data_IF_387904322340
#
_entry.id   IF_387904322340
#
_cell.length_a   1.000
_cell.length_b   1.000
_cell.length_c   1.000
_cell.angle_alpha   90.00
_cell.angle_beta   90.00
_cell.angle_gamma   90.00
#
_symmetry.space_group_name_H-M   'P 1'
#
loop_
_entity.id
_entity.type
_entity.pdbx_description
1 polymer ?
#
# COMPACT_ATOMS: atom_id res chain seq x y z
N UNK A 1 -7.15 -0.16 16.48
CA UNK A 1 -6.49 -1.32 15.82
C UNK A 1 -5.92 -2.34 17.47
N UNK A 2 -6.54 -3.84 17.42
CA UNK A 2 -6.35 -4.54 18.32
C UNK A 2 -5.12 -5.58 17.33
N UNK A 3 -3.68 -5.80 18.17
CA UNK A 3 -3.05 -7.33 17.71
C UNK A 3 -3.05 -7.92 18.66
N UNK A 4 -2.54 -9.62 18.33
CA UNK A 4 -2.30 -10.42 19.56
C UNK A 4 -1.66 -11.40 18.99
N UNK A 5 -0.23 -11.17 19.99
CA UNK A 5 0.42 -12.79 19.67
C UNK A 5 0.80 -13.88 20.32
N UNK A 6 0.69 -14.55 20.31
CA UNK A 6 0.71 -15.76 21.31
C UNK A 6 1.90 -16.34 21.38
N UNK A 7 2.76 -16.70 22.00
CA UNK A 7 4.34 -17.45 22.20
C UNK A 7 4.56 -18.25 22.89
N UNK A 8 4.82 -19.74 22.57
CA UNK A 8 4.99 -20.42 23.51
C UNK A 8 6.55 -20.76 23.56
N UNK A 9 7.07 -21.07 24.84
CA UNK A 9 8.44 -21.24 25.31
C UNK A 9 8.10 -22.60 25.85
N UNK A 10 8.53 -23.91 24.99
CA UNK A 10 8.19 -25.13 25.55
C UNK A 10 9.69 -25.38 26.45
N UNK A 11 9.06 -26.40 27.54
CA UNK A 11 10.61 -26.55 28.69
C UNK A 11 11.44 -27.72 28.29
N UNK A 12 12.52 -27.88 27.77
CA UNK A 12 13.39 -28.91 27.25
C UNK A 12 13.27 -29.93 28.60
N UNK A 13 13.13 -29.58 29.71
CA UNK A 13 13.87 -30.28 31.06
C UNK A 13 12.84 -31.01 31.94
N UNK A 14 11.57 -31.25 31.49
CA UNK A 14 10.39 -31.30 32.26
C UNK A 14 9.64 -30.21 33.23
N UNK A 15 10.18 -28.98 33.29
CA UNK A 15 9.61 -28.01 33.98
C UNK A 15 8.28 -27.76 32.94
N UNK A 16 7.52 -26.22 33.62
CA UNK A 16 6.57 -25.84 32.71
C UNK A 16 6.14 -25.45 31.64
N UNK A 17 5.79 -25.39 30.61
CA UNK A 17 5.56 -24.37 29.65
C UNK A 17 5.75 -23.13 30.08
N UNK A 18 5.84 -21.96 29.18
CA UNK A 18 5.21 -20.67 29.59
C UNK A 18 4.41 -20.29 28.23
N UNK A 19 3.37 -19.91 28.51
CA UNK A 19 2.52 -19.28 27.34
C UNK A 19 2.67 -17.49 27.83
N UNK A 20 3.04 -17.10 26.34
CA UNK A 20 3.08 -15.11 26.67
C UNK A 20 1.84 -14.96 25.52
N UNK A 21 0.65 -14.17 26.21
CA UNK A 21 0.07 -13.33 24.99
C UNK A 21 0.02 -12.21 25.06
N UNK A 22 0.95 -11.07 24.21
CA UNK A 22 0.70 -9.86 24.28
C UNK A 22 -0.20 -9.18 23.63
N UNK A 23 -1.15 -8.52 23.83
CA UNK A 23 -2.33 -7.82 23.32
C UNK A 23 -1.99 -6.46 23.35
N UNK A 24 -1.65 -5.87 21.85
CA UNK A 24 -1.65 -4.37 21.39
C UNK A 24 -2.79 -3.98 21.32
N UNK A 25 -3.43 -2.25 22.36
CA UNK A 25 -4.15 -1.49 21.44
C UNK A 25 -3.85 -0.52 21.36
N UNK A 26 -3.84 -0.20 20.19
CA UNK A 26 -3.62 1.39 19.70
C UNK A 26 -4.81 2.24 18.75
N UNK A 27 -4.76 3.41 19.63
CA UNK A 27 -5.94 3.87 19.23
C UNK A 27 -5.79 5.48 18.99
N UNK A 28 -5.71 6.32 17.85
CA UNK A 28 -5.22 7.32 17.55
C UNK A 28 -5.98 7.95 16.11
N UNK A 29 -5.55 8.68 16.38
CA UNK A 29 -5.61 9.71 14.40
C UNK A 29 -4.23 9.94 14.17
N UNK A 30 -4.30 10.04 12.90
CA UNK A 30 -3.95 10.25 11.69
C UNK A 30 -4.06 11.48 10.99
N UNK A 31 -3.39 12.43 10.68
CA UNK A 31 -3.87 13.72 9.75
C UNK A 31 -2.90 13.58 8.58
N UNK A 32 -3.34 14.02 7.76
CA UNK A 32 -2.94 14.06 6.45
C UNK A 32 -3.20 15.21 5.22
N UNK A 33 -2.39 15.83 5.36
CA UNK A 33 -2.48 17.05 4.47
C UNK A 33 -2.28 17.59 2.78
N UNK A 34 -2.96 17.85 2.41
CA UNK A 34 -2.79 17.93 0.58
C UNK A 34 -3.13 19.05 0.25
N UNK A 35 -2.06 19.49 -1.23
CA UNK A 35 -2.90 21.00 -2.00
C UNK A 35 -2.85 19.89 -3.32
N UNK A 36 -3.35 20.82 -4.10
CA UNK A 36 -3.71 20.87 -5.64
C UNK A 36 -3.58 21.72 -6.19
N UNK A 37 -2.98 22.42 -6.79
CA UNK A 37 -3.25 23.31 -8.12
C UNK A 37 -3.33 22.46 -9.45
N UNK A 38 -4.37 23.26 -10.19
CA UNK A 38 -4.63 22.52 -11.35
C UNK A 38 -4.18 24.47 -12.65
N UNK A 39 -3.32 24.38 -13.40
CA UNK A 39 -3.62 25.26 -14.29
C UNK A 39 -3.66 24.70 -15.77
N UNK A 40 -4.80 25.75 -16.77
CA UNK A 40 -5.43 25.17 -17.33
C UNK A 40 -4.41 25.97 -18.92
N UNK A 41 -4.05 25.12 -19.43
CA UNK A 41 -2.66 26.14 -21.13
C UNK A 41 -3.66 25.85 -21.95
N UNK A 42 -5.07 25.36 -22.28
CA UNK A 42 -5.72 25.72 -23.11
C UNK A 42 -7.24 25.57 -22.54
N UNK A 43 -8.32 25.38 -23.55
CA UNK A 43 -10.09 25.41 -23.18
C UNK A 43 -9.64 23.49 -23.39
N UNK A 44 -8.76 22.57 -24.00
CA UNK A 44 -8.76 21.37 -23.95
C UNK A 44 -7.63 20.50 -23.05
N UNK A 45 -6.66 21.48 -22.56
CA UNK A 45 -5.40 20.83 -21.82
C UNK A 45 -5.21 21.51 -20.60
N UNK A 46 -5.31 20.41 -19.52
CA UNK A 46 -4.66 20.98 -18.24
C UNK A 46 -3.63 20.50 -18.06
N UNK A 47 -3.08 21.08 -16.70
CA UNK A 47 -1.89 20.42 -15.74
C UNK A 47 -1.99 20.59 -14.62
N UNK A 48 -1.86 19.46 -13.81
CA UNK A 48 -2.33 19.59 -12.59
C UNK A 48 -0.79 19.06 -11.64
N UNK A 49 -0.43 19.81 -10.36
CA UNK A 49 0.19 19.16 -9.56
C UNK A 49 -0.29 19.27 -8.21
N UNK A 50 0.41 18.55 -7.40
CA UNK A 50 -0.43 18.16 -6.19
C UNK A 50 0.91 17.42 -5.22
N UNK A 51 0.64 18.10 -3.80
CA UNK A 51 1.39 17.94 -2.85
C UNK A 51 1.00 17.19 -1.50
N UNK A 52 1.16 16.00 -1.14
CA UNK A 52 0.95 15.36 -0.26
C UNK A 52 1.59 15.69 1.71
N UNK A 53 1.61 15.92 2.52
CA UNK A 53 2.44 15.85 3.77
C UNK A 53 1.75 15.06 4.81
N UNK A 54 1.98 13.65 5.27
CA UNK A 54 1.63 13.45 6.46
C UNK A 54 2.62 13.56 8.01
N UNK A 55 2.22 14.01 8.54
CA UNK A 55 3.80 14.22 9.91
C UNK A 55 3.15 12.86 10.57
N UNK A 56 4.90 12.60 11.00
CA UNK A 56 5.03 11.11 11.29
C UNK A 56 4.55 11.46 12.89
N UNK A 57 4.54 10.16 13.61
CA UNK A 57 3.60 10.36 14.83
C UNK A 57 3.87 9.44 15.97
N UNK A 58 4.23 9.53 17.10
CA UNK A 58 3.43 8.43 18.51
C UNK A 58 2.63 8.12 18.17
N UNK A 59 2.28 7.04 18.63
CA UNK A 59 0.88 6.22 18.55
C UNK A 59 0.77 6.05 19.87
N UNK A 60 -0.60 6.55 20.53
CA UNK A 60 -0.98 5.55 21.74
C UNK A 60 -1.42 4.00 21.77
N UNK A 61 -0.56 3.58 22.30
CA UNK A 61 -0.19 2.24 22.48
C UNK A 61 -0.51 2.10 23.78
N UNK A 62 -1.31 0.62 24.16
CA UNK A 62 -1.40 0.00 25.28
C UNK A 62 -1.03 -1.03 25.47
N UNK A 63 0.14 -1.86 25.89
CA UNK A 63 0.20 -3.41 25.82
C UNK A 63 -0.38 -4.22 27.31
N UNK A 64 -1.04 -5.08 26.70
CA UNK A 64 -1.52 -6.06 27.78
C UNK A 64 -0.37 -7.47 27.64
N UNK A 65 0.34 -7.70 28.76
CA UNK A 65 1.44 -9.03 28.86
C UNK A 65 0.71 -10.14 29.55
N UNK A 66 0.03 -11.19 28.79
CA UNK A 66 -0.61 -11.74 30.06
C UNK A 66 0.82 -13.45 29.99
N UNK A 67 1.47 -12.99 31.04
CA UNK A 67 2.02 -14.51 31.30
C UNK A 67 1.38 -15.90 31.97
N UNK A 68 1.30 -17.12 31.45
CA UNK A 68 0.62 -18.07 32.18
C UNK A 68 2.10 -19.35 31.91
N UNK A 69 2.77 -19.73 33.64
CA UNK A 69 3.81 -20.98 33.15
C UNK A 69 2.57 -22.04 33.54
N UNK A 70 2.89 -23.71 33.24
CA UNK A 70 1.97 -24.52 33.54
C UNK A 70 1.22 -24.92 31.99
N UNK A 71 0.69 -26.18 32.38
CA UNK A 71 0.05 -26.39 31.01
C UNK A 71 -1.67 -25.93 31.03
N UNK A 72 -1.93 -25.58 30.06
CA UNK A 72 -3.38 -25.20 29.79
C UNK A 72 -4.24 -25.89 29.92
N UNK A 73 -4.33 -26.76 30.46
CA UNK A 73 -5.47 -28.13 30.84
C UNK A 73 -5.30 -27.90 32.54
N UNK A 74 -4.50 -27.69 32.90
CA UNK A 74 -3.62 -27.79 34.93
C UNK A 74 -3.94 -26.98 35.46
N UNK A 75 -5.15 -26.52 36.66
CA UNK A 75 -5.17 -25.91 37.35
C UNK A 75 -4.50 -25.41 38.47
N UNK A 76 -3.23 -25.43 38.19
CA UNK A 76 -2.22 -24.83 39.30
C UNK A 76 -1.16 -24.30 38.59
N UNK A 77 -1.50 -23.96 37.28
CA UNK A 77 -0.04 -22.30 36.80
C UNK A 77 -0.50 -21.03 37.25
N UNK A 78 0.79 -20.42 37.52
CA UNK A 78 0.78 -19.34 37.74
C UNK A 78 0.42 -18.04 36.34
N UNK A 79 -0.80 -17.33 37.15
CA UNK A 79 -0.38 -16.38 35.60
C UNK A 79 -0.15 -14.91 36.17
N UNK A 80 0.34 -14.12 35.26
CA UNK A 80 1.05 -13.07 35.46
C UNK A 80 0.26 -11.91 34.50
N UNK A 81 -0.15 -10.85 35.02
CA UNK A 81 -1.35 -9.87 34.24
C UNK A 81 -0.62 -8.47 34.00
N UNK A 82 0.48 -7.94 33.25
CA UNK A 82 1.24 -6.78 33.05
C UNK A 82 0.33 -6.22 31.62
N UNK A 83 0.28 -4.70 32.41
CA UNK A 83 0.07 -3.85 31.57
C UNK A 83 0.90 -2.56 31.29
N UNK A 84 1.27 -2.75 29.89
CA UNK A 84 2.70 -1.93 29.97
C UNK A 84 1.90 -0.28 28.91
N UNK A 85 2.00 1.00 29.45
CA UNK A 85 1.46 2.03 29.39
C UNK A 85 2.75 2.77 28.24
N UNK A 86 2.77 3.59 26.96
CA UNK A 86 3.73 4.04 26.56
C UNK A 86 4.59 2.92 25.64
N UNK A 87 3.93 2.27 25.29
CA UNK A 87 4.75 1.31 24.29
C UNK A 87 4.61 1.88 23.29
N UNK A 88 6.41 2.46 22.18
CA UNK A 88 5.86 2.66 21.26
C UNK A 88 6.26 2.16 20.14
N UNK A 89 5.40 2.76 19.37
CA UNK A 89 4.87 2.57 17.83
C UNK A 89 4.95 4.42 17.14
N UNK A 90 5.74 4.28 15.99
CA UNK A 90 5.51 5.43 15.77
C UNK A 90 5.44 5.43 14.16
N UNK A 91 4.09 5.99 13.51
CA UNK A 91 4.43 6.27 12.03
C UNK A 91 5.15 7.55 11.23
N UNK A 92 5.78 7.25 10.32
CA UNK A 92 6.78 8.22 10.10
C UNK A 92 6.31 9.57 9.45
N UNK A 93 7.41 10.15 8.91
CA UNK A 93 6.98 11.37 8.29
C UNK A 93 6.73 10.61 6.47
N UNK A 94 5.40 11.37 5.83
CA UNK A 94 5.50 11.17 4.41
C UNK A 94 5.20 12.09 3.53
N UNK A 95 5.73 12.55 2.18
CA UNK A 95 5.78 13.28 1.80
C UNK A 95 5.15 12.89 -0.08
N UNK A 96 4.61 13.31 -0.37
CA UNK A 96 3.77 13.15 -1.65
C UNK A 96 4.06 14.09 -2.72
N UNK A 97 4.22 13.53 -4.17
CA UNK A 97 3.96 14.81 -5.26
C UNK A 97 3.82 13.89 -6.30
N UNK A 98 3.00 14.56 -7.06
CA UNK A 98 2.64 14.35 -8.09
C UNK A 98 2.25 15.00 -9.36
N UNK A 99 2.19 14.85 -10.47
CA UNK A 99 1.95 15.23 -11.68
C UNK A 99 1.22 15.08 -12.32
N UNK A 100 0.41 15.17 -13.13
CA UNK A 100 -0.48 15.17 -14.47
C UNK A 100 -1.14 16.24 -15.43
N UNK A 101 -0.54 15.53 -17.09
CA UNK A 101 -1.19 15.96 -17.95
C UNK A 101 -2.03 16.03 -18.55
N UNK A 102 -3.09 16.32 -19.09
CA UNK A 102 -4.33 16.07 -19.66
C UNK A 102 -4.83 16.69 -21.18
N UNK A 103 -4.94 15.80 -21.76
CA UNK A 103 -5.50 16.07 -22.78
C UNK A 103 -6.70 16.16 -23.57
N UNK A 104 -7.87 16.71 -23.33
CA UNK A 104 -9.43 16.08 -23.24
C UNK A 104 -9.30 14.84 -24.28
N UNK A 105 -10.04 13.86 -23.74
CA UNK A 105 -10.40 12.57 -24.96
C UNK A 105 -9.32 12.46 -25.81
N UNK A 106 -7.87 12.24 -25.21
CA UNK A 106 -6.71 12.17 -26.20
C UNK A 106 -5.81 11.62 -25.54
N UNK A 107 -4.51 12.21 -24.52
CA UNK A 107 -3.66 12.25 -23.82
C UNK A 107 -3.80 12.38 -22.69
N UNK A 108 -4.02 11.31 -21.60
CA UNK A 108 -3.33 11.70 -19.91
C UNK A 108 -2.09 11.00 -19.87
N UNK A 109 -1.42 11.78 -18.90
CA UNK A 109 0.06 11.47 -18.17
C UNK A 109 0.14 11.67 -16.77
N UNK A 110 0.84 11.18 -16.18
CA UNK A 110 0.70 11.07 -14.96
C UNK A 110 1.54 10.29 -14.22
N UNK A 111 2.59 10.88 -13.52
CA UNK A 111 3.77 10.47 -12.59
C UNK A 111 3.28 10.83 -11.01
N UNK A 112 3.54 9.95 -10.14
CA UNK A 112 3.89 9.88 -8.69
C UNK A 112 4.90 9.80 -8.14
N UNK A 113 5.30 10.39 -6.94
CA UNK A 113 6.59 10.05 -6.25
C UNK A 113 5.68 10.46 -4.56
N UNK A 114 6.07 8.83 -4.03
CA UNK A 114 5.95 8.98 -2.23
C UNK A 114 6.93 8.73 -1.92
N UNK A 115 7.70 9.37 -0.60
CA UNK A 115 8.54 9.13 0.23
C UNK A 115 8.43 9.30 1.97
N UNK A 116 9.24 8.09 2.50
CA UNK A 116 7.97 7.40 3.83
C UNK A 116 9.70 6.92 4.60
N UNK A 117 9.62 8.33 5.81
CA UNK A 117 11.10 8.40 6.37
C UNK A 117 10.72 7.28 7.65
N UNK A 118 11.05 5.90 7.51
CA UNK A 118 10.65 4.84 8.31
C UNK A 118 11.63 4.32 8.89
N UNK A 119 12.67 4.84 8.91
CA UNK A 119 14.20 4.50 9.32
C UNK A 119 14.26 5.16 11.04
N UNK A 120 13.44 6.39 11.13
CA UNK A 120 13.78 6.77 12.38
C UNK A 120 12.37 6.22 13.20
N UNK A 121 11.86 5.56 12.49
CA UNK A 121 10.05 5.35 13.12
C UNK A 121 10.57 4.19 14.13
N UNK A 122 9.80 4.02 15.56
CA UNK A 122 9.97 3.00 16.66
C UNK A 122 9.29 1.86 16.19
N UNK A 123 9.36 0.47 16.57
CA UNK A 123 8.15 -0.35 16.59
C UNK A 123 9.05 -1.21 17.53
N UNK A 124 7.86 -1.39 18.67
CA UNK A 124 8.19 -2.40 19.45
C UNK A 124 9.60 -1.58 20.04
N UNK A 125 9.13 -0.82 20.84
CA UNK A 125 10.11 -0.05 21.69
C UNK A 125 11.72 0.38 20.81
N UNK A 126 12.20 -0.30 19.77
CA UNK A 126 13.52 -0.39 18.95
C UNK A 126 13.13 0.29 18.04
N UNK A 127 14.21 0.96 17.55
CA UNK A 127 14.49 1.93 16.25
C UNK A 127 15.32 0.81 15.33
N UNK A 128 15.41 0.92 13.66
CA UNK A 128 16.57 0.80 12.97
C UNK A 128 15.79 -1.12 12.21
N UNK A 129 14.35 -1.18 12.63
CA UNK A 129 13.50 -2.35 12.39
C UNK A 129 13.50 -1.96 10.70
N UNK A 130 13.47 -0.77 10.73
CA UNK A 130 12.86 -0.08 9.16
C UNK A 130 13.68 0.30 8.34
N UNK A 131 13.70 0.54 7.13
CA UNK A 131 14.13 1.50 6.52
C UNK A 131 13.04 2.68 5.54
N UNK A 132 13.78 3.91 4.97
CA UNK A 132 13.11 4.77 4.19
C UNK A 132 12.28 4.03 3.53
N UNK A 133 11.08 3.71 2.72
CA UNK A 133 10.24 3.67 2.02
C UNK A 133 10.24 5.10 0.83
N UNK A 134 10.64 4.53 -0.86
CA UNK A 134 10.74 5.01 -1.80
C UNK A 134 9.89 4.64 -2.45
N UNK A 135 8.90 5.24 -3.49
CA UNK A 135 7.86 4.68 -4.49
C UNK A 135 7.68 5.83 -5.61
N UNK A 136 7.91 5.25 -7.01
CA UNK A 136 7.51 6.06 -7.89
C UNK A 136 6.15 5.34 -8.58
N UNK A 137 5.62 6.02 -9.44
CA UNK A 137 4.98 5.81 -10.44
C UNK A 137 4.60 6.35 -11.71
N UNK A 138 4.16 6.01 -12.89
CA UNK A 138 3.98 6.83 -14.04
C UNK A 138 3.57 6.26 -15.19
N UNK A 139 2.23 6.79 -15.58
CA UNK A 139 1.03 6.07 -16.19
C UNK A 139 0.46 6.61 -17.41
N UNK A 140 0.52 6.59 -18.36
CA UNK A 140 -0.21 7.21 -20.00
C UNK A 140 -1.53 6.64 -20.42
N UNK A 141 -2.69 7.18 -20.43
CA UNK A 141 -3.98 6.91 -21.25
C UNK A 141 -4.07 7.39 -22.48
N UNK A 142 -3.89 7.08 -23.59
CA UNK A 142 -3.96 7.60 -25.21
C UNK A 142 -5.21 6.43 -26.04
N UNK A 143 -5.85 8.17 -26.35
CA UNK A 143 -7.04 7.92 -26.72
C UNK A 143 -6.55 7.95 -28.52
N UNK A 144 -7.03 7.57 -29.55
CA UNK A 144 -6.47 7.64 -30.53
C UNK A 144 -7.68 8.89 -31.06
N UNK A 145 -8.62 8.35 -31.42
CA UNK A 145 -9.72 9.34 -32.08
C UNK A 145 -11.09 9.27 -31.01
N UNK A 146 -11.50 9.66 -30.31
CA UNK A 146 -12.55 8.95 -29.01
C UNK A 146 -13.83 9.11 -29.99
N UNK A 147 -14.21 9.89 -31.22
CA UNK A 147 -15.44 10.07 -32.02
C UNK A 147 -15.37 8.98 -33.58
N UNK A 148 -14.50 8.55 -33.60
CA UNK A 148 -13.77 7.82 -34.58
C UNK A 148 -15.15 6.63 -34.73
N UNK A 149 -15.45 6.43 -36.21
CA UNK A 149 -16.17 4.89 -36.61
C UNK A 149 -15.61 3.78 -36.39
N UNK A 150 -14.32 4.01 -36.41
CA UNK A 150 -13.59 2.55 -36.34
C UNK A 150 -13.29 2.50 -35.24
N UNK A 151 -13.35 1.52 -34.50
CA UNK A 151 -13.99 0.78 -32.96
C UNK A 151 -12.30 1.20 -32.31
N UNK A 152 -11.33 0.62 -33.32
CA UNK A 152 -9.63 0.53 -32.64
C UNK A 152 -9.47 2.39 -32.50
N UNK A 153 -9.87 3.33 -33.19
CA UNK A 153 -9.74 4.92 -32.62
C UNK A 153 -10.20 4.42 -31.41
N UNK A 154 -11.38 4.22 -30.77
CA UNK A 154 -12.16 5.16 -29.77
C UNK A 154 -11.59 4.14 -28.33
N UNK A 155 -10.20 2.75 -28.47
CA UNK A 155 -10.19 2.00 -27.67
C UNK A 155 -9.17 3.13 -27.11
N UNK A 156 -8.93 2.79 -25.51
CA UNK A 156 -8.38 3.49 -24.25
C UNK A 156 -7.01 2.27 -24.62
N UNK A 157 -5.92 3.00 -24.95
CA UNK A 157 -4.92 2.39 -24.67
C UNK A 157 -3.84 2.86 -23.57
N UNK A 158 -3.79 1.97 -22.63
CA UNK A 158 -2.86 2.44 -21.23
C UNK A 158 -1.52 1.58 -21.32
N UNK A 159 -0.64 2.67 -20.34
CA UNK A 159 0.83 1.73 -20.13
C UNK A 159 0.81 2.49 -18.80
N UNK A 160 1.75 2.04 -18.03
CA UNK A 160 2.01 2.13 -16.57
C UNK A 160 3.67 1.04 -16.05
N UNK A 161 4.15 1.92 -15.86
CA UNK A 161 5.43 1.75 -14.29
C UNK A 161 5.10 1.96 -13.26
N UNK A 162 5.88 0.88 -12.40
CA UNK A 162 5.83 1.32 -10.79
C UNK A 162 7.54 0.70 -10.15
N UNK A 163 7.67 1.42 -9.34
CA UNK A 163 8.97 1.13 -7.97
C UNK A 163 8.64 1.33 -7.08
N UNK A 164 9.42 0.55 -6.44
CA UNK A 164 9.02 0.80 -4.96
C UNK A 164 9.96 0.28 -4.26
N UNK A 165 10.43 0.82 -3.07
CA UNK A 165 11.54 -0.02 -1.97
C UNK A 165 10.67 -1.17 -0.56
N UNK A 166 11.10 -1.92 -0.07
CA UNK A 166 10.49 -2.32 0.96
C UNK A 166 10.77 -1.35 2.47
N UNK A 167 9.85 -1.29 3.50
CA UNK A 167 10.08 -0.37 4.69
C UNK A 167 10.57 -1.41 5.16
N UNK A 168 10.28 -2.41 5.44
CA UNK A 168 10.25 -3.77 6.29
C UNK A 168 11.91 -4.50 5.83
N UNK A 169 12.60 -4.73 6.79
CA UNK A 169 14.16 -5.75 7.15
C UNK A 169 13.68 -6.81 7.15
N UNK A 170 13.60 -7.39 6.53
CA UNK A 170 12.91 -8.62 6.06
C UNK A 170 14.07 -9.73 6.88
N UNK A 171 15.78 -9.84 6.79
CA UNK A 171 16.41 -10.69 7.21
C UNK A 171 17.66 -9.88 7.75
N UNK A 172 17.82 -10.04 8.45
CA UNK A 172 18.61 -10.15 10.09
C UNK A 172 20.20 -10.79 9.61
N UNK A 173 21.17 -10.24 9.36
CA UNK A 173 22.26 -10.79 9.71
C UNK A 173 23.27 -10.53 10.78
N UNK A 174 23.18 -11.16 11.82
CA UNK A 174 23.47 -10.85 13.60
C UNK A 174 25.49 -10.87 13.36
N UNK A 175 25.88 -10.57 11.84
CA UNK A 175 27.54 -10.77 11.85
C UNK A 175 28.06 -8.95 11.73
N UNK A 176 27.15 -8.63 11.63
CA UNK A 176 27.51 -7.21 11.19
C UNK A 176 26.52 -5.88 11.63
N UNK A 177 25.97 -6.33 12.79
CA UNK A 177 25.01 -5.14 13.44
C UNK A 177 23.63 -5.09 12.23
N UNK A 178 22.52 -3.71 12.94
CA UNK A 178 21.26 -3.87 12.33
C UNK A 178 20.86 -3.78 10.94
N UNK A 179 21.95 -4.12 9.93
CA UNK A 179 21.24 -4.34 8.49
C UNK A 179 20.69 -5.37 7.72
N UNK A 180 19.65 -5.24 7.84
CA UNK A 180 18.24 -6.21 7.71
C UNK A 180 18.50 -5.46 5.99
N UNK A 181 18.09 -6.63 5.34
CA UNK A 181 17.80 -6.26 3.71
C UNK A 181 16.47 -6.85 3.62
N UNK A 182 15.81 -5.84 2.55
CA UNK A 182 14.47 -5.40 1.96
C UNK A 182 14.68 -6.33 0.70
N UNK A 183 13.47 -5.59 0.14
CA UNK A 183 13.48 -6.34 -1.94
C UNK A 183 13.12 -4.61 -2.32
N UNK A 184 13.04 -4.74 -3.47
CA UNK A 184 12.80 -4.12 -4.15
C UNK A 184 11.55 -4.87 -5.16
N UNK A 185 10.60 -3.73 -5.94
CA UNK A 185 9.51 -4.15 -6.59
C UNK A 185 9.22 -3.86 -8.01
N UNK A 186 9.12 -3.77 -8.67
CA UNK A 186 9.17 -3.44 -10.01
C UNK A 186 7.62 -3.89 -10.66
N UNK A 187 7.21 -2.90 -11.43
CA UNK A 187 5.89 -3.50 -12.06
C UNK A 187 5.78 -2.23 -13.36
N UNK A 188 5.12 -3.05 -14.58
CA UNK A 188 5.07 -2.84 -15.67
C UNK A 188 3.45 -3.05 -16.16
N UNK A 189 2.70 -2.06 -16.46
CA UNK A 189 1.47 -2.81 -17.06
C UNK A 189 0.96 -2.30 -18.35
N UNK A 190 0.25 -2.62 -19.28
CA UNK A 190 -0.58 -2.50 -20.26
C UNK A 190 -2.30 -2.31 -19.74
N UNK A 191 -2.71 -1.78 -20.65
CA UNK A 191 -4.69 -2.15 -20.58
C UNK A 191 -5.19 -1.51 -21.45
N UNK A 192 -6.52 -1.67 -21.59
CA UNK A 192 -6.93 -1.31 -22.78
C UNK A 192 -8.85 -1.34 -22.34
N UNK A 193 -9.34 -0.13 -22.51
CA UNK A 193 -10.22 0.45 -22.22
C UNK A 193 -11.17 0.34 -24.00
N UNK A 194 -12.14 -0.46 -23.36
CA UNK A 194 -12.96 -1.41 -24.55
C UNK A 194 -14.85 -0.78 -24.63
N UNK A 195 -14.84 1.10 -25.06
CA UNK A 195 -16.16 1.47 -25.40
C UNK A 195 -17.19 0.80 -25.87
N UNK A 196 -18.58 0.24 -24.80
CA UNK A 196 -19.54 -0.44 -26.11
C UNK A 196 -20.17 0.70 -26.70
N UNK A 197 -20.94 -0.22 -27.86
CA UNK A 197 -22.18 0.27 -28.63
C UNK A 197 -22.67 1.54 -27.62
N UNK A 198 -23.01 1.41 -26.95
CA UNK A 198 -24.20 2.73 -25.60
C UNK A 198 -23.29 4.24 -25.76
N UNK A 199 -21.47 3.77 -25.95
CA UNK A 199 -20.75 4.60 -25.91
C UNK A 199 -20.89 5.25 -24.26
N UNK A 200 -21.43 4.93 -22.97
CA UNK A 200 -21.57 4.88 -21.96
C UNK A 200 -20.76 3.78 -20.95
N UNK A 201 -20.78 2.95 -21.24
CA UNK A 201 -20.07 1.48 -20.63
C UNK A 201 -18.77 0.98 -21.55
N UNK A 202 -18.26 0.78 -20.41
CA UNK A 202 -16.39 0.54 -20.39
C UNK A 202 -16.53 -0.72 -20.26
N UNK A 203 -15.60 -1.70 -20.80
CA UNK A 203 -14.94 -3.12 -20.33
C UNK A 203 -12.87 -2.88 -20.47
N UNK A 204 -12.92 -2.96 -18.95
CA UNK A 204 -11.42 -2.59 -18.63
C UNK A 204 -10.71 -3.94 -19.39
N UNK A 205 -9.73 -3.77 -19.52
CA UNK A 205 -8.74 -5.25 -19.35
C UNK A 205 -7.47 -4.71 -19.19
N UNK A 206 -7.01 -5.38 -18.13
CA UNK A 206 -5.11 -5.29 -17.69
C UNK A 206 -4.27 -6.29 -17.55
N UNK A 207 -3.02 -6.05 -17.81
CA UNK A 207 -2.31 -7.08 -17.67
C UNK A 207 -1.17 -6.03 -16.60
N UNK A 208 -0.69 -6.92 -16.11
CA UNK A 208 0.25 -6.40 -15.20
C UNK A 208 1.59 -7.62 -15.13
N UNK A 209 2.52 -7.25 -15.00
CA UNK A 209 3.94 -8.01 -14.57
C UNK A 209 4.91 -7.10 -13.65
N UNK A 210 4.55 -8.46 -12.16
CA UNK A 210 5.52 -7.73 -11.39
C UNK A 210 6.69 -8.59 -10.71
N UNK A 211 7.50 -8.09 -10.63
CA UNK A 211 8.88 -8.66 -10.44
C UNK A 211 9.31 -8.03 -8.87
N UNK A 212 9.50 -8.63 -7.82
CA UNK A 212 10.12 -8.71 -6.44
C UNK A 212 11.38 -9.22 -6.37
N UNK A 213 12.67 -8.29 -5.99
CA UNK A 213 13.59 -8.58 -6.15
C UNK A 213 14.23 -8.31 -4.79
N UNK A 214 15.01 -9.41 -4.06
CA UNK A 214 15.37 -9.20 -2.91
C UNK A 214 16.65 -8.47 -2.66
N UNK A 215 17.12 -8.09 -1.74
CA UNK A 215 18.27 -7.46 -1.90
C UNK A 215 19.53 -8.41 -1.12
N UNK A 216 19.05 -9.37 -0.85
CA UNK A 216 19.68 -10.89 -0.51
C UNK A 216 19.61 -11.98 -1.57
N UNK A 217 20.82 -12.74 -2.27
CA UNK A 217 20.42 -13.71 -3.08
C UNK A 217 20.13 -15.04 -2.47
N UNK A 218 20.00 -15.15 -1.24
CA UNK A 218 19.40 -16.10 -0.04
C UNK A 218 17.95 -16.16 0.12
N UNK A 219 16.93 -15.12 -0.63
CA UNK A 219 15.82 -14.53 -0.14
C UNK A 219 15.25 -15.07 -1.54
N UNK A 220 13.86 -15.43 -1.30
CA UNK A 220 12.77 -15.89 -2.28
C UNK A 220 12.77 -14.22 -3.53
N UNK A 221 12.99 -14.69 -4.96
CA UNK A 221 13.00 -14.07 -6.01
C UNK A 221 11.61 -14.07 -6.29
N UNK A 222 10.55 -13.72 -6.29
CA UNK A 222 8.99 -13.61 -6.79
C UNK A 222 8.78 -12.97 -8.16
N UNK A 223 8.10 -13.09 -8.64
CA UNK A 223 7.52 -12.71 -10.08
C UNK A 223 5.83 -13.08 -10.05
N UNK A 224 5.13 -12.62 -10.38
CA UNK A 224 3.69 -12.63 -10.79
C UNK A 224 3.01 -11.71 -11.81
N UNK A 225 1.64 -12.37 -12.52
CA UNK A 225 0.83 -11.52 -13.59
C UNK A 225 -0.36 -11.72 -12.98
N UNK A 226 -1.00 -10.29 -12.95
CA UNK A 226 -2.11 -10.20 -12.49
C UNK A 226 -3.07 -10.02 -14.08
N UNK A 227 -3.72 -10.35 -14.22
CA UNK A 227 -4.76 -10.41 -15.21
C UNK A 227 -6.29 -9.58 -14.47
N UNK A 228 -6.87 -8.38 -14.37
CA UNK A 228 -7.50 -8.03 -14.03
C UNK A 228 -8.81 -7.29 -15.15
N UNK A 229 -10.28 -8.02 -15.08
CA UNK A 229 -11.33 -7.44 -16.36
C UNK A 229 -12.54 -6.42 -15.38
N UNK A 230 -12.81 -5.05 -15.50
CA UNK A 230 -13.28 -4.39 -14.99
C UNK A 230 -14.87 -4.00 -16.06
N UNK A 231 -15.61 -4.28 -15.91
CA UNK A 231 -17.44 -3.66 -16.16
C UNK A 231 -17.46 -2.07 -15.63
N UNK A 232 -17.53 -1.18 -16.50
CA UNK A 232 -18.00 0.11 -15.72
C UNK A 232 -19.50 0.34 -16.41
N UNK A 233 -20.35 -0.26 -15.78
CA UNK A 233 -21.85 0.50 -16.35
C UNK A 233 -22.28 1.86 -16.09
N UNK A 234 -22.61 2.37 -17.37
CA UNK A 234 -23.36 3.52 -16.95
C UNK A 234 -24.38 4.27 -17.61
N UNK A 235 -25.60 3.75 -16.64
CA UNK A 235 -26.94 3.78 -17.30
C UNK A 235 -27.55 4.80 -16.37
N UNK A 236 -28.11 5.87 -17.34
CA UNK A 236 -29.30 7.44 -17.21
C UNK A 236 -30.51 6.30 -15.89
N UNK A 237 -30.79 6.16 -14.73
CA UNK A 237 -31.65 5.98 -14.23
C UNK A 237 -32.58 7.36 -13.92
N UNK A 238 -34.21 7.25 -14.29
CA UNK A 238 -34.92 8.08 -14.43
C UNK A 238 -35.38 9.17 -15.57
N UNK A 239 -35.41 8.37 -16.46
CA UNK A 239 -35.69 9.26 -17.52
C UNK A 239 -37.19 9.27 -17.69
N UNK A 240 -37.70 10.36 -17.21
CA UNK A 240 -39.38 10.72 -17.16
C UNK A 240 -39.61 10.51 -19.05
N UNK A 241 -40.02 9.66 -19.11
CA UNK A 241 -40.98 9.32 -20.73
C UNK A 241 -42.33 10.36 -20.69
N UNK A 242 -42.15 11.39 -21.73
CA UNK A 242 -42.92 11.90 -22.26
C UNK A 242 -43.83 10.81 -22.60
N UNK A 243 -45.03 10.78 -22.31
CA UNK A 243 -46.37 10.39 -22.58
C UNK A 243 -47.13 11.43 -23.64
N UNK A 244 -47.09 11.41 -24.81
CA UNK A 244 -47.58 12.40 -25.76
C UNK A 244 -49.14 11.59 -25.80
#
# INVERSE_FOLDING_TARGET
ITHSRNLIFPSSTGADNVYRNQRYEIRDLKLDFGIQYTHPLSKTEHVTVGFVYSPGKKLNTTVYDIQTVGSLSSTSGYTRNDTIKDYRFDMPNSYGAGISYVKENRLTLAADFLYEDWAIAYFDNEIGQFKNRTRVAAGAEFIPRYDNRNYLGRIRYRAGFHYSNSYLRVSRSEENGYKGHGYNEYGASIGFGLPLSDNRSLVNLSFEYVKIRPELRTMIDEQYFRFTVNYTFNELWFFKRKVD
#
